data_IF_036534735338
#
_entry.id   IF_036534735338
#
_cell.length_a   1.000
_cell.length_b   1.000
_cell.length_c   1.000
_cell.angle_alpha   90.00
_cell.angle_beta   90.00
_cell.angle_gamma   90.00
#
_symmetry.space_group_name_H-M   'P 1'
#
loop_
_entity.id
_entity.type
_entity.pdbx_description
1 polymer ?
#
# COMPACT_ATOMS: atom_id res chain seq x y z
N UNK A 1 1.40 1.71 22.45
CA UNK A 1 2.35 0.83 21.76
C UNK A 1 3.31 1.08 21.61
N UNK A 2 4.91 0.40 22.25
CA UNK A 2 6.43 0.68 22.02
C UNK A 2 6.57 0.69 20.61
N UNK A 3 7.90 1.61 20.57
CA UNK A 3 8.75 0.70 19.46
C UNK A 3 9.46 -0.52 19.77
N UNK A 4 9.50 -1.04 20.48
CA UNK A 4 10.11 -2.56 20.56
C UNK A 4 8.96 -3.49 20.02
N UNK A 5 7.59 -2.91 20.17
CA UNK A 5 6.56 -3.49 19.74
C UNK A 5 6.15 -3.46 18.20
N UNK A 6 6.81 -2.58 17.77
CA UNK A 6 7.41 -2.55 16.12
C UNK A 6 8.27 -3.23 15.37
N UNK A 7 9.31 -3.40 16.25
CA UNK A 7 10.66 -4.28 15.93
C UNK A 7 10.03 -5.59 15.80
N UNK A 8 9.52 -5.65 16.99
CA UNK A 8 9.20 -7.62 17.24
C UNK A 8 8.02 -8.04 16.30
N UNK A 9 7.13 -6.99 15.65
CA UNK A 9 6.66 -7.30 14.75
C UNK A 9 6.79 -7.59 13.70
N UNK A 10 7.98 -6.64 13.43
CA UNK A 10 8.67 -6.46 11.80
C UNK A 10 9.95 -8.04 11.86
N UNK A 11 10.28 -7.98 12.97
CA UNK A 11 11.05 -9.55 12.77
C UNK A 11 9.84 -10.77 12.76
N UNK A 12 8.70 -10.82 13.35
CA UNK A 12 7.47 -11.68 13.10
C UNK A 12 7.29 -11.64 11.54
N UNK A 13 7.17 -11.30 11.03
CA UNK A 13 6.40 -10.96 9.52
C UNK A 13 7.94 -11.14 8.80
N UNK A 14 8.76 -10.74 9.00
CA UNK A 14 10.15 -11.40 8.25
C UNK A 14 10.22 -12.72 8.26
N UNK A 15 10.37 -13.26 9.47
CA UNK A 15 10.42 -14.52 9.65
C UNK A 15 9.24 -15.12 9.11
N UNK A 16 8.01 -14.84 8.95
CA UNK A 16 6.75 -15.84 8.33
C UNK A 16 7.04 -15.72 6.81
N UNK A 17 6.85 -14.71 6.83
CA UNK A 17 7.75 -14.38 5.03
C UNK A 17 8.67 -14.92 4.42
N UNK A 18 9.80 -15.28 5.10
CA UNK A 18 10.68 -16.27 5.08
C UNK A 18 10.66 -17.80 4.60
N UNK A 19 9.41 -18.50 6.01
CA UNK A 19 9.07 -19.45 6.05
C UNK A 19 7.99 -19.67 4.89
N UNK A 20 7.12 -18.45 4.52
CA UNK A 20 6.21 -18.75 3.24
C UNK A 20 7.00 -18.96 2.06
N UNK A 21 8.05 -18.09 1.72
CA UNK A 21 9.05 -18.48 0.85
C UNK A 21 9.83 -19.47 0.29
N UNK A 22 10.33 -19.85 1.91
CA UNK A 22 10.99 -21.13 1.65
C UNK A 22 10.13 -22.70 1.64
N UNK A 23 8.92 -22.86 1.96
CA UNK A 23 8.16 -23.38 1.89
C UNK A 23 7.24 -23.45 0.26
N UNK A 24 7.00 -22.54 -0.84
CA UNK A 24 7.08 -22.45 -2.18
C UNK A 24 7.29 -22.55 -3.11
N UNK A 25 8.83 -22.30 -2.35
CA UNK A 25 10.02 -22.63 -3.41
C UNK A 25 10.84 -24.23 -3.22
N UNK A 26 9.99 -25.23 -1.91
CA UNK A 26 10.35 -26.48 -2.03
C UNK A 26 9.04 -27.06 -2.52
N UNK A 27 7.69 -26.71 -2.35
CA UNK A 27 6.56 -27.27 -2.53
C UNK A 27 5.77 -27.17 -3.66
N UNK A 28 5.98 -25.87 -4.09
CA UNK A 28 5.56 -24.82 -5.38
C UNK A 28 3.73 -24.36 -4.55
N UNK A 29 2.82 -23.36 -5.14
CA UNK A 29 1.76 -22.61 -4.69
C UNK A 29 1.04 -23.34 -3.87
N UNK A 30 0.45 -22.60 -2.89
CA UNK A 30 -0.70 -23.17 -2.05
C UNK A 30 -1.87 -22.99 -2.59
N UNK A 31 -2.70 -24.34 -3.31
CA UNK A 31 -3.94 -23.38 -3.99
C UNK A 31 -5.19 -23.24 -3.77
N UNK A 32 -5.33 -23.13 -2.15
CA UNK A 32 -6.39 -22.14 -1.72
C UNK A 32 -6.25 -20.79 -1.72
N UNK A 33 -4.69 -20.18 -1.50
CA UNK A 33 -4.64 -18.62 -1.03
C UNK A 33 -5.53 -17.89 -2.15
N UNK A 34 -4.96 -17.85 -2.89
CA UNK A 34 -5.85 -17.39 -4.42
C UNK A 34 -7.40 -16.62 -3.83
N UNK A 35 -8.11 -17.95 -3.47
CA UNK A 35 -9.47 -17.94 -3.20
C UNK A 35 -9.64 -17.07 -1.66
N UNK A 36 -9.09 -17.59 -0.60
CA UNK A 36 -8.76 -16.93 0.40
C UNK A 36 -8.67 -15.48 0.35
N UNK A 37 -7.49 -14.91 -0.61
CA UNK A 37 -6.89 -13.83 -0.71
C UNK A 37 -8.26 -12.85 -1.36
N UNK A 38 -9.20 -13.51 -2.61
CA UNK A 38 -9.83 -13.19 -2.91
C UNK A 38 -11.00 -12.84 -2.01
N UNK A 39 -12.07 -13.47 -0.77
CA UNK A 39 -12.96 -12.91 0.09
C UNK A 39 -12.24 -12.19 1.02
N UNK A 40 -10.94 -11.95 1.18
CA UNK A 40 -10.19 -11.47 2.28
C UNK A 40 -10.33 -9.85 1.54
N UNK A 41 -10.17 -10.08 0.56
CA UNK A 41 -9.69 -8.77 -0.18
C UNK A 41 -11.23 -7.71 -0.18
N UNK A 42 -12.43 -8.87 -0.51
CA UNK A 42 -13.99 -8.27 -0.25
C UNK A 42 -14.58 -7.81 1.00
N UNK A 43 -13.91 -8.29 2.10
CA UNK A 43 -14.41 -8.45 3.40
C UNK A 43 -13.12 -6.77 3.90
N UNK A 44 -12.24 -6.88 3.56
CA UNK A 44 -11.21 -5.68 4.03
C UNK A 44 -11.62 -4.32 2.90
N UNK A 45 -12.04 -4.15 1.71
CA UNK A 45 -12.70 -3.36 0.94
C UNK A 45 -13.81 -2.62 1.82
N UNK A 46 -15.01 -3.58 2.35
CA UNK A 46 -16.06 -3.10 3.53
C UNK A 46 -15.64 -2.65 4.41
N UNK A 47 -14.21 -2.94 5.43
CA UNK A 47 -13.74 -2.36 6.49
C UNK A 47 -12.94 -1.67 6.34
N UNK A 48 -12.09 -0.89 5.11
CA UNK A 48 -11.62 0.18 4.81
C UNK A 48 -12.42 0.99 4.75
N UNK A 49 -13.80 0.82 4.06
CA UNK A 49 -14.95 1.78 3.88
C UNK A 49 -15.34 1.37 4.97
N UNK A 50 -15.77 1.03 6.36
CA UNK A 50 -16.02 1.52 7.60
C UNK A 50 -14.69 2.39 8.33
N UNK A 51 -13.75 1.99 7.81
CA UNK A 51 -12.79 2.74 8.77
C UNK A 51 -12.76 4.28 8.28
N UNK A 52 -13.31 4.41 6.34
CA UNK A 52 -13.05 5.96 6.04
C UNK A 52 -14.29 6.92 6.79
N UNK A 53 -15.72 5.79 7.04
CA UNK A 53 -16.63 6.75 7.38
C UNK A 53 -16.05 7.12 9.14
N UNK A 54 -15.63 6.16 9.91
CA UNK A 54 -14.22 6.79 11.51
C UNK A 54 -13.87 7.96 11.24
N UNK A 55 -12.87 7.85 10.61
CA UNK A 55 -11.96 8.83 10.26
C UNK A 55 -12.40 10.25 9.83
N UNK A 56 -13.66 10.13 9.32
CA UNK A 56 -14.66 11.29 8.84
C UNK A 56 -15.51 11.87 9.72
N UNK A 57 -15.13 10.96 10.93
CA UNK A 57 -16.37 11.27 12.24
C UNK A 57 -15.36 11.42 12.98
N UNK A 58 -15.06 13.33 13.81
CA UNK A 58 -14.51 13.91 14.72
C UNK A 58 -15.32 12.94 15.96
N UNK A 59 -15.79 12.43 16.02
CA UNK A 59 -16.46 11.74 17.74
C UNK A 59 -15.11 10.78 17.69
N UNK A 60 -14.70 9.75 16.81
CA UNK A 60 -14.37 8.59 16.95
C UNK A 60 -12.70 8.85 16.36
N UNK A 61 -11.93 9.66 17.12
CA UNK A 61 -10.77 10.36 16.18
C UNK A 61 -9.62 9.24 16.80
N UNK A 62 -9.42 8.67 18.15
CA UNK A 62 -8.65 7.77 18.85
C UNK A 62 -8.94 6.61 18.46
N UNK A 63 -10.14 6.22 18.02
CA UNK A 63 -10.63 4.80 17.69
C UNK A 63 -10.31 4.45 16.57
N UNK A 64 -10.66 5.85 15.37
CA UNK A 64 -10.28 5.83 14.17
C UNK A 64 -8.55 5.69 14.16
N UNK A 65 -7.53 6.32 14.59
CA UNK A 65 -5.88 6.55 14.69
C UNK A 65 -5.84 5.15 15.19
N UNK A 66 -6.36 4.30 15.97
CA UNK A 66 -5.56 2.84 16.44
C UNK A 66 -5.94 1.66 15.42
N UNK A 67 -7.13 1.89 14.80
CA UNK A 67 -7.52 1.27 13.29
C UNK A 67 -7.05 1.35 12.49
N UNK A 68 -6.95 2.61 11.96
CA UNK A 68 -5.92 2.67 10.85
C UNK A 68 -4.70 2.31 11.12
N UNK A 69 -3.94 2.22 12.28
CA UNK A 69 -2.72 2.19 12.05
C UNK A 69 -2.40 0.35 12.34
N UNK A 70 -3.76 0.12 13.14
CA UNK A 70 -3.94 -1.69 12.91
C UNK A 70 -4.09 -2.37 11.59
N UNK A 71 -4.80 -1.63 10.91
CA UNK A 71 -5.14 -1.82 9.07
C UNK A 71 -3.93 -2.15 8.77
N UNK A 72 -2.78 -1.80 9.04
CA UNK A 72 -1.34 -1.87 8.45
C UNK A 72 -0.37 -2.94 9.18
N UNK A 73 -0.71 -3.14 9.80
CA UNK A 73 -0.24 -5.08 10.05
C UNK A 73 -1.01 -5.88 9.56
N UNK A 74 -2.72 -5.45 9.19
CA UNK A 74 -3.37 -6.65 8.56
C UNK A 74 -3.21 -6.86 7.00
N UNK A 75 -2.61 -5.86 6.57
CA UNK A 75 -2.33 -5.72 5.01
C UNK A 75 -0.68 -6.55 4.62
N UNK A 76 -0.32 -7.29 5.97
CA UNK A 76 1.30 -8.09 5.69
C UNK A 76 0.73 -9.31 4.80
N UNK A 77 -0.94 -9.67 5.38
CA UNK A 77 -1.83 -10.93 4.89
C UNK A 77 -1.85 -10.48 3.29
N UNK A 78 -1.51 -9.62 2.06
CA UNK A 78 -1.12 -9.66 1.44
C UNK A 78 0.02 -9.97 0.97
N UNK A 79 0.79 -9.34 1.41
CA UNK A 79 2.60 -9.84 0.99
C UNK A 79 2.66 -11.36 1.34
N UNK A 80 2.06 -11.73 2.42
CA UNK A 80 2.34 -13.48 2.75
C UNK A 80 1.48 -14.43 1.32
N UNK A 81 0.28 -13.38 1.21
CA UNK A 81 -0.36 -14.47 0.32
C UNK A 81 -0.18 -14.31 -1.10
N UNK A 82 0.62 -13.15 -1.73
CA UNK A 82 1.15 -13.27 -2.79
C UNK A 82 1.69 -13.79 -2.70
N UNK A 83 3.09 -14.08 -1.59
CA UNK A 83 4.27 -15.12 -1.96
C UNK A 83 4.05 -16.70 -1.87
N UNK A 84 2.61 -16.78 -0.91
CA UNK A 84 1.91 -18.05 -0.70
C UNK A 84 1.46 -18.73 -2.29
N UNK A 85 0.73 -17.53 -2.77
CA UNK A 85 0.23 -18.08 -4.14
C UNK A 85 1.39 -18.43 -5.18
N UNK A 86 2.49 -18.22 -5.14
CA UNK A 86 3.58 -17.85 -5.98
C UNK A 86 4.14 -17.02 -7.02
N UNK A 87 3.37 -15.94 -6.84
CA UNK A 87 3.96 -14.37 -7.07
C UNK A 87 4.87 -14.06 -6.23
N UNK A 88 5.58 -13.42 -7.19
CA UNK A 88 6.75 -12.29 -6.65
C UNK A 88 6.47 -11.02 -5.78
N UNK A 89 6.87 -10.49 -4.73
CA UNK A 89 6.67 -8.83 -4.64
C UNK A 89 7.36 -8.12 -5.20
N UNK A 90 6.98 -7.24 -5.54
CA UNK A 90 7.73 -6.19 -6.32
C UNK A 90 8.16 -5.51 -5.24
N UNK A 91 8.90 -4.50 -5.42
CA UNK A 91 9.66 -3.58 -4.73
C UNK A 91 8.78 -2.35 -3.86
N UNK A 92 8.09 -1.96 -4.66
CA UNK A 92 7.21 -1.01 -3.93
C UNK A 92 6.20 -1.44 -3.12
N UNK A 93 5.48 -2.14 -3.61
CA UNK A 93 4.91 -3.13 -2.41
C UNK A 93 5.57 -3.67 -1.13
N UNK A 94 6.41 -4.41 -0.91
CA UNK A 94 7.34 -4.62 -0.38
C UNK A 94 7.78 -3.52 0.47
N UNK A 95 8.65 -3.12 0.17
CA UNK A 95 9.01 -1.95 1.14
C UNK A 95 7.50 -0.78 1.58
N UNK A 96 6.90 -0.91 0.70
CA UNK A 96 5.53 0.33 1.53
C UNK A 96 5.05 -0.40 2.20
N UNK A 97 4.36 -1.96 2.96
CA UNK A 97 4.35 -2.86 4.12
C UNK A 97 5.09 -3.26 4.99
N UNK A 98 6.31 -3.04 4.76
CA UNK A 98 7.50 -2.92 5.81
C UNK A 98 7.64 -1.36 6.26
N UNK A 99 7.23 -0.29 5.75
CA UNK A 99 7.34 0.99 6.02
C UNK A 99 6.43 1.63 6.48
N UNK A 100 5.27 1.04 5.84
CA UNK A 100 3.74 2.14 6.40
C UNK A 100 3.25 1.75 7.77
N UNK A 101 3.26 0.62 8.74
CA UNK A 101 3.31 0.60 10.39
C UNK A 101 3.84 1.45 10.77
N UNK A 102 5.41 1.66 10.37
CA UNK A 102 6.12 2.93 11.18
C UNK A 102 6.02 4.17 10.82
N UNK A 103 5.41 4.56 9.61
CA UNK A 103 5.35 5.58 9.52
C UNK A 103 3.79 6.13 10.12
N UNK A 104 2.58 5.18 10.05
CA UNK A 104 1.40 5.05 10.72
C UNK A 104 1.81 5.63 12.54
N UNK A 105 2.64 4.54 12.85
CA UNK A 105 3.04 4.88 14.52
C UNK A 105 3.62 6.05 14.74
N UNK A 106 4.31 6.25 14.24
CA UNK A 106 4.51 8.11 14.25
C UNK A 106 3.96 9.32 14.06
N UNK A 107 3.35 9.07 12.73
CA UNK A 107 2.42 10.51 12.37
C UNK A 107 0.90 10.49 12.54
N UNK A 108 0.21 9.10 13.22
CA UNK A 108 -0.95 8.98 13.33
C UNK A 108 -1.24 8.76 14.67
N UNK A 109 -0.52 7.84 15.51
CA UNK A 109 -0.54 7.71 16.98
C UNK A 109 0.06 8.40 17.54
N UNK A 110 1.55 8.98 17.49
CA UNK A 110 2.45 9.57 18.27
C UNK A 110 1.98 11.52 17.91
N UNK A 111 1.99 11.16 16.65
CA UNK A 111 2.40 12.87 16.43
C UNK A 111 1.13 13.43 15.10
N UNK A 112 -0.13 13.44 15.60
CA UNK A 112 -0.92 12.85 14.88
C UNK A 112 -1.55 14.63 13.96
N UNK A 113 -0.63 15.54 14.21
CA UNK A 113 -1.36 16.67 13.24
C UNK A 113 -1.91 16.47 11.80
N UNK A 114 -3.12 16.80 11.52
CA UNK A 114 -3.36 16.67 9.77
C UNK A 114 -3.15 15.19 9.31
N UNK A 115 -3.63 13.83 10.42
CA UNK A 115 -3.30 12.52 9.67
C UNK A 115 -4.57 12.71 9.13
N UNK A 116 -5.55 12.79 9.13
CA UNK A 116 -7.08 12.40 8.56
C UNK A 116 -7.28 12.97 7.09
N UNK A 117 -5.93 14.01 6.71
CA UNK A 117 -6.46 13.79 5.17
C UNK A 117 -5.39 12.81 4.09
N UNK A 118 -4.45 12.47 4.75
CA UNK A 118 -3.51 10.73 4.47
C UNK A 118 -4.15 9.87 5.03
N UNK A 119 -5.01 9.54 6.37
CA UNK A 119 -5.51 8.36 6.36
C UNK A 119 -6.85 7.82 5.64
N UNK A 120 -7.37 9.32 5.70
CA UNK A 120 -8.92 9.57 4.40
C UNK A 120 -8.37 9.07 3.44
N UNK A 121 -7.79 9.54 2.39
CA UNK A 121 -7.41 9.45 1.19
C UNK A 121 -6.98 7.75 0.91
N UNK A 122 -6.03 7.78 1.84
CA UNK A 122 -4.90 6.20 1.83
C UNK A 122 -6.18 4.96 2.11
N UNK A 123 -7.52 5.47 2.67
CA UNK A 123 -8.69 4.55 2.87
C UNK A 123 -9.45 4.63 2.28
N UNK A 124 -9.73 5.67 1.37
CA UNK A 124 -10.74 5.40 -0.16
C UNK A 124 -10.24 4.81 -0.99
N UNK A 125 -8.22 5.08 -1.02
CA UNK A 125 -7.57 4.26 -2.18
C UNK A 125 -7.91 2.64 -1.99
N UNK A 126 -7.82 2.10 -0.62
CA UNK A 126 -7.95 0.90 -0.27
C UNK A 126 -9.37 0.19 -0.31
N UNK A 127 -10.59 1.29 -0.53
CA UNK A 127 -11.82 0.44 -0.32
C UNK A 127 -11.68 0.50 -2.01
N UNK A 128 -11.24 0.84 -3.00
CA UNK A 128 -11.68 0.67 -4.44
C UNK A 128 -10.16 -0.62 -4.92
N UNK A 129 -8.56 -0.67 -4.27
CA UNK A 129 -8.09 -1.39 -4.60
C UNK A 129 -8.63 -2.91 -4.00
N UNK A 130 -9.12 -2.76 -2.77
CA UNK A 130 -9.16 -3.93 -2.34
C UNK A 130 -10.87 -4.40 -2.81
N UNK A 131 -11.61 -3.75 -3.25
CA UNK A 131 -12.64 -4.18 -4.39
C UNK A 131 -12.54 -4.51 -5.63
N UNK A 132 -11.61 -4.03 -6.14
CA UNK A 132 -10.92 -4.76 -6.95
C UNK A 132 -9.96 -6.06 -7.16
N UNK A 133 -9.17 -5.89 -6.00
CA UNK A 133 -9.01 -7.27 -6.22
C UNK A 133 -9.84 -8.54 -5.10
N UNK A 134 -11.11 -7.74 -4.72
CA UNK A 134 -12.35 -8.85 -4.45
C UNK A 134 -13.05 -9.28 -5.96
N UNK A 135 -12.87 -8.58 -6.82
CA UNK A 135 -12.88 -8.90 -8.05
C UNK A 135 -13.99 -8.03 -9.01
N UNK A 136 -14.02 -6.91 -8.29
CA UNK A 136 -14.65 -5.43 -8.76
C UNK A 136 -14.39 -5.25 -10.45
N UNK A 137 -14.03 -5.67 -11.78
CA UNK A 137 -12.96 -5.26 -12.44
C UNK A 137 -13.51 -3.24 -12.88
N UNK A 138 -14.64 -3.09 -12.34
CA UNK A 138 -15.21 -1.45 -12.82
C UNK A 138 -14.50 -0.31 -12.05
N UNK A 139 -14.01 -0.67 -10.98
CA UNK A 139 -13.14 0.33 -10.67
C UNK A 139 -11.57 0.58 -10.68
N UNK A 140 -11.03 -0.50 -11.57
CA UNK A 140 -9.57 -0.97 -12.48
C UNK A 140 -8.99 0.38 -12.58
N UNK A 141 -9.93 1.51 -13.37
CA UNK A 141 -9.17 2.75 -13.52
C UNK A 141 -9.21 3.99 -13.30
N UNK A 142 -9.72 3.41 -12.22
CA UNK A 142 -9.62 4.54 -10.63
C UNK A 142 -7.95 4.50 -9.62
N UNK A 143 -7.32 3.55 -9.61
CA UNK A 143 -6.76 2.73 -9.21
C UNK A 143 -5.27 3.84 -9.34
N UNK A 144 -4.85 3.90 -10.50
CA UNK A 144 -3.69 4.59 -11.19
C UNK A 144 -3.79 6.51 -10.40
N UNK A 145 -4.98 6.66 -10.88
CA UNK A 145 -5.67 7.95 -10.21
C UNK A 145 -5.37 8.20 -8.70
N UNK A 146 -6.26 7.66 -8.07
CA UNK A 146 -6.55 7.50 -6.69
C UNK A 146 -5.77 6.96 -5.68
N UNK A 147 -4.38 5.97 -6.23
CA UNK A 147 -3.14 5.93 -5.72
C UNK A 147 -1.83 6.92 -5.82
N UNK A 148 -2.13 7.76 -6.58
CA UNK A 148 -1.67 8.77 -6.98
C UNK A 148 -1.89 10.25 -6.05
N UNK A 149 -3.64 10.26 -6.45
CA UNK A 149 -3.66 11.67 -5.61
C UNK A 149 -3.51 11.30 -3.82
N UNK A 150 -3.77 10.03 -3.55
CA UNK A 150 -3.26 10.40 -1.62
C UNK A 150 -2.12 10.66 -1.73
N UNK A 151 -0.94 10.08 -2.52
CA UNK A 151 0.49 10.17 -2.29
C UNK A 151 1.04 11.87 -2.38
N UNK A 152 0.85 12.31 -3.61
CA UNK A 152 0.64 13.79 -3.80
C UNK A 152 0.12 14.75 -2.87
N UNK A 153 -1.27 14.22 -2.31
CA UNK A 153 -1.71 15.08 -1.33
C UNK A 153 -1.09 14.80 0.25
N UNK A 154 -1.00 13.66 0.43
CA UNK A 154 0.22 13.68 1.69
C UNK A 154 1.33 14.33 1.60
N UNK A 155 1.98 14.41 0.40
CA UNK A 155 3.93 15.07 0.62
C UNK A 155 2.82 16.43 0.65
N UNK A 156 1.97 17.15 0.22
CA UNK A 156 1.85 18.63 -0.17
C UNK A 156 1.19 18.53 1.41
N UNK A 157 0.67 18.06 1.87
CA UNK A 157 -0.04 17.96 3.26
C UNK A 157 0.89 18.28 4.52
N UNK A 158 2.13 17.17 4.32
CA UNK A 158 3.11 17.47 5.23
C UNK A 158 3.79 18.36 5.25
N UNK A 159 4.09 18.60 3.59
CA UNK A 159 5.34 19.81 3.51
C UNK A 159 4.98 21.48 4.07
N UNK A 160 3.32 21.56 4.23
CA UNK A 160 2.87 22.68 4.29
C UNK A 160 2.42 22.79 6.09
N UNK A 161 2.63 21.15 6.76
CA UNK A 161 2.97 21.53 8.04
C UNK A 161 4.01 21.64 8.77
N UNK A 162 4.74 20.90 7.82
CA UNK A 162 6.73 21.23 8.65
C UNK A 162 7.03 22.56 8.01
N UNK A 163 6.25 22.95 6.91
CA UNK A 163 7.37 24.53 6.77
C UNK A 163 6.37 25.53 7.66
N UNK A 164 4.84 25.76 8.30
CA UNK A 164 4.75 26.12 9.36
C UNK A 164 5.09 25.58 10.63
N UNK A 165 5.45 24.58 11.01
CA UNK A 165 6.04 24.42 12.02
C UNK A 165 7.50 25.24 12.69
N UNK A 166 8.72 24.93 11.07
CA UNK A 166 9.26 25.63 10.94
C UNK A 166 9.55 27.06 11.15
N UNK A 167 8.55 27.88 10.87
CA UNK A 167 8.36 29.27 10.89
C UNK A 167 7.72 29.69 12.34
N UNK A 168 7.40 28.36 13.10
CA UNK A 168 6.58 28.68 13.92
C UNK A 168 7.30 28.44 15.79
N UNK A 169 8.60 27.84 15.20
CA UNK A 169 9.39 27.22 15.87
C UNK A 169 8.87 26.00 16.96
N UNK A 170 8.15 25.41 16.24
CA UNK A 170 7.31 23.91 16.87
C UNK A 170 8.09 22.81 16.25
N UNK A 171 8.41 22.18 18.19
CA UNK A 171 9.14 20.59 18.09
C UNK A 171 7.98 19.85 18.10
N UNK A 172 8.18 18.43 17.93
CA UNK A 172 9.34 18.02 17.50
C UNK A 172 9.04 17.91 15.67
N UNK A 173 10.26 18.20 14.32
CA UNK A 173 9.80 18.11 13.16
C UNK A 173 9.79 17.23 12.36
N UNK A 174 10.84 16.31 13.31
CA UNK A 174 11.43 14.88 12.62
C UNK A 174 10.25 14.19 12.04
N UNK A 175 8.68 13.84 12.78
CA UNK A 175 8.06 12.79 12.24
C UNK A 175 7.59 13.31 10.80
N UNK A 176 7.07 14.97 10.52
CA UNK A 176 6.96 15.10 9.26
C UNK A 176 8.09 14.87 8.42
N UNK A 177 9.23 15.08 9.02
CA UNK A 177 10.74 15.03 7.75
C UNK A 177 10.78 13.17 7.44
N UNK A 178 10.27 12.51 8.35
CA UNK A 178 10.26 11.09 8.50
C UNK A 178 9.11 10.78 7.15
N UNK A 179 8.30 11.06 7.50
CA UNK A 179 6.83 11.15 6.67
C UNK A 179 6.66 11.65 5.01
N UNK A 180 7.48 12.78 4.93
CA UNK A 180 7.95 13.20 3.81
C UNK A 180 8.58 12.59 2.79
N UNK A 181 10.03 11.89 3.64
CA UNK A 181 10.76 10.65 3.17
C UNK A 181 10.19 9.46 2.61
N UNK A 182 9.32 9.30 3.33
CA UNK A 182 8.81 7.86 3.11
C UNK A 182 7.82 7.70 2.17
N UNK A 183 6.65 8.96 1.98
CA UNK A 183 5.61 9.57 0.88
C UNK A 183 6.27 9.40 -0.65
N UNK A 184 7.02 10.73 -0.33
CA UNK A 184 7.61 10.47 -1.52
C UNK A 184 8.93 9.40 -1.87
N UNK A 185 9.57 8.31 -1.36
CA UNK A 185 10.25 7.21 -1.74
C UNK A 185 8.90 6.80 -2.37
N UNK A 186 7.62 6.41 -1.79
CA UNK A 186 6.12 5.45 -2.24
C UNK A 186 6.20 6.14 -3.69
N UNK A 187 5.81 7.27 -4.05
CA UNK A 187 5.57 8.12 -4.79
C UNK A 187 6.25 7.92 -6.23
N UNK A 188 7.68 7.36 -6.25
CA UNK A 188 9.08 7.24 -6.95
C UNK A 188 9.01 5.76 -7.30
N UNK A 189 8.33 5.01 -6.31
CA UNK A 189 8.11 3.58 -6.57
C UNK A 189 7.28 3.37 -7.45
N UNK A 190 5.76 3.84 -6.75
CA UNK A 190 4.31 3.90 -7.58
C UNK A 190 4.76 4.41 -9.23
N UNK A 191 5.43 5.40 -9.44
CA UNK A 191 5.24 5.60 -11.04
C UNK A 191 6.32 4.95 -11.74
N UNK A 192 7.08 4.47 -10.65
CA UNK A 192 8.05 3.46 -11.68
C UNK A 192 7.49 2.15 -12.08
N UNK A 193 6.38 1.69 -11.11
CA UNK A 193 5.18 0.68 -11.10
C UNK A 193 4.34 0.61 -12.67
N UNK A 194 3.51 1.92 -12.60
CA UNK A 194 3.35 2.27 -13.37
C UNK A 194 3.54 2.54 -14.55
N UNK A 195 4.95 3.07 -15.00
CA UNK A 195 5.57 2.85 -15.99
C UNK A 195 5.74 1.68 -16.78
N UNK A 196 6.43 0.58 -15.70
CA UNK A 196 6.41 -0.91 -15.66
C UNK A 196 5.09 -1.39 -16.91
N UNK A 197 3.85 -1.10 -15.95
CA UNK A 197 3.05 -2.13 -16.44
C UNK A 197 2.55 -1.41 -17.93
N UNK A 198 2.52 0.05 -17.94
CA UNK A 198 2.43 0.63 -19.33
C UNK A 198 2.79 0.11 -20.39
N UNK A 199 4.31 -0.14 -20.38
CA UNK A 199 5.42 -0.62 -21.55
C UNK A 199 4.92 -2.27 -21.57
N UNK A 200 4.73 -3.08 -20.64
CA UNK A 200 4.61 -4.34 -20.59
C UNK A 200 2.60 -4.54 -21.75
N UNK A 201 1.88 -3.62 -21.30
CA UNK A 201 0.60 -3.72 -21.49
C UNK A 201 1.35 -3.36 -23.55
N UNK A 202 1.89 -2.62 -23.61
CA UNK A 202 2.49 -2.42 -25.25
C UNK A 202 3.22 -3.61 -25.76
N UNK A 203 3.97 -3.71 -25.15
CA UNK A 203 4.95 -4.95 -25.86
C UNK A 203 3.97 -6.38 -26.14
N UNK A 204 2.46 -6.37 -25.31
CA UNK A 204 1.60 -7.72 -25.52
C UNK A 204 0.62 -7.15 -26.64
N UNK A 205 0.67 -6.06 -26.71
CA UNK A 205 -0.25 -5.31 -27.35
C UNK A 205 0.38 -5.18 -28.90
N UNK A 206 1.30 -4.71 -29.33
CA UNK A 206 2.61 -5.22 -30.56
C UNK A 206 2.36 -6.15 -31.29
N UNK A 207 1.71 -5.91 -32.38
CA UNK A 207 1.01 -7.12 -33.13
C UNK A 207 2.17 -7.61 -34.09
N UNK A 208 1.97 -8.97 -34.24
CA UNK A 208 2.81 -9.94 -34.84
C UNK A 208 3.66 -9.57 -35.70
N UNK A 209 3.56 -8.15 -36.13
CA UNK A 209 3.81 -7.88 -37.26
C UNK A 209 5.88 -7.88 -37.93
N UNK A 210 6.87 -8.29 -36.78
CA UNK A 210 7.75 -9.37 -37.28
C UNK A 210 7.83 -11.54 -37.53
N UNK A 211 6.52 -11.48 -37.59
CA UNK A 211 6.67 -13.08 -37.86
C UNK A 211 6.14 -13.13 -39.04
N UNK A 212 4.64 -11.71 -39.67
CA UNK A 212 4.62 -11.93 -41.08
C UNK A 212 5.16 -11.35 -41.96
N UNK A 213 6.58 -11.05 -42.03
CA UNK A 213 7.35 -10.79 -43.05
C UNK A 213 8.24 -11.95 -43.40
N UNK A 214 8.87 -12.84 -42.44
CA UNK A 214 9.13 -14.24 -42.47
C UNK A 214 8.23 -14.99 -43.37
N UNK A 215 7.38 -15.52 -43.45
CA UNK A 215 6.38 -15.68 -44.31
C UNK A 215 5.73 -15.60 -45.21
N UNK A 216 6.29 -14.69 -45.80
CA UNK A 216 5.85 -14.37 -47.59
C UNK A 216 7.24 -14.83 -47.95
N UNK A 217 8.45 -14.90 -48.15
CA UNK A 217 9.37 -15.27 -49.37
C UNK A 217 10.01 -16.62 -48.83
N UNK A 218 8.89 -17.84 -48.35
CA UNK A 218 9.36 -19.25 -49.02
C UNK A 218 8.44 -19.84 -50.08
#
# INVERSE_FOLDING_TARGET
>A
MGVHLMILQTLVFVAAWAAVGRYVDARGPIAFVRSITLLSSRVYSLASAALLALILTPQYEDTARLLFHASKFYEYIDVLGVRAAGGEIDLHFGFHHLTTPYLTYFRVLHNHEGWRVVAGLNSFHHVLMYAYFGGAAAVRSALPVTGTLQLVAGIAGEALILTRKTMHDEEPLWPNVLTLGLLGSYLVLWIRDLRMRLFSSEESSAPTKYLDVAAKES
#
